data_IF_625269884897
#
_entry.id   IF_625269884897
#
_cell.length_a   1.000
_cell.length_b   1.000
_cell.length_c   1.000
_cell.angle_alpha   90.00
_cell.angle_beta   90.00
_cell.angle_gamma   90.00
#
_symmetry.space_group_name_H-M   'P 1'
#
loop_
_entity.id
_entity.type
_entity.pdbx_description
1 polymer ?
#
# COMPACT_ATOMS: atom_id res chain seq x y z
N UNK A 1 -8.80 0.57 -83.14
CA UNK A 1 -9.01 -0.72 -82.71
C UNK A 1 -7.68 -1.23 -81.81
N UNK A 2 -7.42 -1.09 -80.70
CA UNK A 2 -6.33 -1.50 -79.71
C UNK A 2 -6.54 -2.04 -78.33
N UNK A 3 -6.72 -3.51 -78.72
CA UNK A 3 -7.23 -4.24 -77.64
C UNK A 3 -6.02 -4.05 -76.62
N UNK A 4 -6.49 -3.71 -75.23
CA UNK A 4 -5.71 -3.86 -74.13
C UNK A 4 -5.90 -5.29 -73.59
N UNK A 5 -4.69 -6.04 -74.06
CA UNK A 5 -3.75 -7.14 -73.57
C UNK A 5 -3.27 -7.04 -72.37
N UNK A 6 -4.49 -7.13 -71.76
CA UNK A 6 -3.77 -7.23 -69.73
C UNK A 6 -3.20 -8.63 -69.85
N UNK A 7 -2.09 -8.82 -69.87
CA UNK A 7 -1.37 -10.36 -69.62
C UNK A 7 -2.11 -10.89 -68.52
N UNK A 8 -2.00 -12.27 -68.22
CA UNK A 8 -2.71 -12.92 -67.34
C UNK A 8 -1.29 -13.06 -66.45
N UNK A 9 -0.24 -13.02 -66.66
CA UNK A 9 1.04 -12.97 -65.61
C UNK A 9 0.31 -11.49 -64.44
N UNK A 10 -0.19 -10.61 -65.33
CA UNK A 10 -0.47 -9.37 -63.95
C UNK A 10 -1.70 -9.37 -63.17
N UNK A 11 -2.50 -10.22 -63.48
CA UNK A 11 -3.90 -10.81 -62.73
C UNK A 11 -3.34 -11.67 -61.97
N UNK A 12 -2.46 -12.68 -61.64
CA UNK A 12 -1.88 -13.29 -61.17
C UNK A 12 -1.14 -13.02 -60.14
N UNK A 13 -0.53 -12.00 -60.15
CA UNK A 13 0.57 -11.32 -59.15
C UNK A 13 -0.64 -10.33 -58.11
N UNK A 14 -1.70 -9.78 -58.70
CA UNK A 14 -2.68 -9.54 -57.98
C UNK A 14 -3.52 -9.73 -57.11
N UNK A 15 -3.58 -11.23 -57.62
CA UNK A 15 -4.41 -12.18 -55.81
C UNK A 15 -3.65 -12.50 -55.67
N UNK A 16 -2.63 -12.76 -55.84
CA UNK A 16 -1.44 -13.40 -54.97
C UNK A 16 -0.76 -11.99 -53.82
N UNK A 17 -1.02 -10.92 -54.29
CA UNK A 17 -0.44 -10.24 -53.38
C UNK A 17 -2.17 -9.54 -52.58
N UNK A 18 -2.71 -9.71 -52.80
CA UNK A 18 -4.36 -9.57 -52.27
C UNK A 18 -4.56 -10.79 -51.06
N UNK A 19 -3.95 -11.81 -51.16
CA UNK A 19 -4.36 -13.23 -50.29
C UNK A 19 -2.66 -13.05 -49.31
N UNK A 20 -1.67 -12.25 -49.81
CA UNK A 20 -0.25 -11.92 -49.12
C UNK A 20 -0.90 -10.91 -48.06
N UNK A 21 -1.69 -10.13 -48.39
CA UNK A 21 -2.28 -9.16 -47.20
C UNK A 21 -3.23 -9.18 -46.66
N UNK A 22 -4.69 -9.97 -46.83
CA UNK A 22 -5.17 -10.86 -45.96
C UNK A 22 -4.31 -11.76 -44.57
N UNK A 23 -3.76 -12.41 -45.19
CA UNK A 23 -2.67 -13.24 -44.22
C UNK A 23 -1.83 -12.25 -43.35
N UNK A 24 -1.34 -11.59 -43.72
CA UNK A 24 -0.95 -10.05 -42.40
C UNK A 24 -1.63 -9.79 -41.76
N UNK A 25 -2.99 -9.02 -42.22
CA UNK A 25 -3.49 -8.50 -41.70
C UNK A 25 -4.74 -9.72 -40.35
N UNK A 26 -4.95 -10.73 -40.84
CA UNK A 26 -5.43 -12.10 -40.03
C UNK A 26 -4.13 -12.04 -39.08
N UNK A 27 -2.45 -12.46 -39.03
CA UNK A 27 -1.81 -12.26 -38.33
C UNK A 27 -1.50 -10.97 -37.27
N UNK A 28 -1.83 -10.06 -37.73
CA UNK A 28 -1.86 -8.61 -36.91
C UNK A 28 -3.47 -8.96 -35.70
N UNK A 29 -4.34 -9.49 -36.72
CA UNK A 29 -5.50 -9.02 -35.44
C UNK A 29 -5.39 -10.78 -34.66
N UNK A 30 -4.68 -11.42 -34.84
CA UNK A 30 -4.08 -12.62 -33.93
C UNK A 30 -3.33 -12.31 -33.01
N UNK A 31 -2.25 -11.32 -33.32
CA UNK A 31 -1.44 -10.60 -32.25
C UNK A 31 -1.96 -9.71 -31.25
N UNK A 32 -2.91 -9.06 -31.87
CA UNK A 32 -3.61 -8.25 -30.82
C UNK A 32 -4.65 -8.64 -30.43
N UNK A 33 -5.09 -9.79 -30.63
CA UNK A 33 -5.86 -10.86 -29.86
C UNK A 33 -5.00 -11.61 -28.32
N UNK A 34 -4.17 -12.00 -28.91
CA UNK A 34 -2.73 -12.58 -27.69
C UNK A 34 -2.30 -11.33 -26.93
N UNK A 35 -2.27 -10.47 -26.80
CA UNK A 35 -1.54 -9.59 -26.38
C UNK A 35 -2.91 -8.45 -25.60
N UNK A 36 -4.20 -8.75 -25.63
CA UNK A 36 -5.51 -8.35 -24.98
C UNK A 36 -5.66 -9.49 -24.30
N UNK A 37 -5.51 -11.17 -24.73
CA UNK A 37 -5.74 -12.18 -23.57
C UNK A 37 -4.46 -11.75 -22.70
N UNK A 38 -3.51 -11.85 -23.18
CA UNK A 38 -2.20 -11.99 -21.61
C UNK A 38 -2.71 -10.44 -20.90
N UNK A 39 -3.23 -9.68 -21.09
CA UNK A 39 -3.16 -8.45 -20.30
C UNK A 39 -4.33 -8.81 -19.31
N UNK A 40 -5.33 -9.64 -20.17
CA UNK A 40 -6.75 -10.10 -19.33
C UNK A 40 -6.32 -10.52 -17.93
N UNK A 41 -5.38 -12.00 -18.34
CA UNK A 41 -4.76 -13.02 -17.61
C UNK A 41 -4.11 -12.83 -16.49
N UNK A 42 -3.17 -11.30 -16.55
CA UNK A 42 -2.79 -10.72 -15.85
C UNK A 42 -3.71 -9.88 -14.76
N UNK A 43 -4.65 -9.26 -15.08
CA UNK A 43 -5.77 -8.96 -14.41
C UNK A 43 -6.41 -9.97 -13.80
N UNK A 44 -6.61 -10.89 -14.20
CA UNK A 44 -7.30 -12.26 -13.35
C UNK A 44 -5.90 -12.98 -12.21
N UNK A 45 -5.19 -12.27 -12.06
CA UNK A 45 -4.19 -12.94 -10.90
C UNK A 45 -5.02 -12.22 -9.51
N UNK A 46 -5.69 -13.38 -8.97
CA UNK A 46 -5.65 -13.16 -7.43
C UNK A 46 -4.72 -12.16 -6.62
N UNK A 47 -4.87 -10.68 -6.79
CA UNK A 47 -4.01 -10.13 -6.53
C UNK A 47 -4.65 -9.86 -4.35
N UNK A 48 -3.43 -10.61 -3.23
CA UNK A 48 -4.19 -10.22 -1.83
C UNK A 48 -3.49 -9.34 -1.66
N UNK A 49 -4.23 -8.28 -0.91
CA UNK A 49 -3.98 -6.98 -0.29
C UNK A 49 -4.07 -7.00 1.42
N UNK A 50 -2.89 -7.14 1.64
CA UNK A 50 -2.59 -7.11 3.55
C UNK A 50 -2.91 -5.74 3.99
N UNK A 51 -3.67 -6.09 4.77
CA UNK A 51 -3.82 -4.68 5.82
C UNK A 51 -3.27 -5.12 6.70
N UNK A 52 -2.71 -4.50 7.70
CA UNK A 52 -2.35 -4.49 9.14
C UNK A 52 -1.92 -3.50 9.94
N UNK A 53 -2.20 -3.37 11.30
CA UNK A 53 -2.02 -1.83 12.10
C UNK A 53 -0.60 -1.63 11.98
N UNK A 54 -0.10 -0.63 12.50
CA UNK A 54 1.32 -0.15 12.33
C UNK A 54 2.02 -0.10 13.12
N UNK A 55 1.58 -1.32 14.25
CA UNK A 55 2.53 -2.33 15.63
C UNK A 55 4.65 -2.26 14.74
N UNK A 56 5.25 -1.63 16.16
CA UNK A 56 6.72 -1.72 15.83
C UNK A 56 7.32 -3.45 15.34
N UNK A 57 6.63 -4.80 15.43
CA UNK A 57 6.72 -6.01 15.43
C UNK A 57 6.61 -6.25 13.57
N UNK A 58 5.42 -5.50 12.84
CA UNK A 58 4.74 -5.25 11.94
C UNK A 58 6.28 -4.84 10.52
N UNK A 59 7.18 -3.98 11.22
CA UNK A 59 7.91 -3.04 10.63
C UNK A 59 9.68 -3.81 10.99
N UNK A 60 9.53 -4.77 11.39
CA UNK A 60 10.91 -5.31 11.84
C UNK A 60 11.26 -5.95 10.12
N UNK A 61 12.65 -5.37 9.97
CA UNK A 61 12.79 -5.94 8.77
C UNK A 61 13.94 -7.10 9.29
N UNK A 62 14.21 -7.88 8.18
CA UNK A 62 15.50 -8.75 8.61
C UNK A 62 16.36 -8.62 8.82
N UNK A 63 17.11 -9.52 9.23
CA UNK A 63 18.78 -8.96 9.84
C UNK A 63 19.33 -9.10 8.41
N UNK A 64 19.03 -9.52 7.51
CA UNK A 64 20.08 -9.10 5.93
C UNK A 64 19.50 -7.99 5.31
N UNK A 65 18.64 -6.99 5.79
CA UNK A 65 18.11 -6.10 5.30
C UNK A 65 18.28 -5.00 6.50
N UNK A 66 18.23 -5.28 7.62
CA UNK A 66 18.49 -4.42 8.85
C UNK A 66 20.21 -3.12 8.84
N UNK A 67 19.78 -1.83 8.31
CA UNK A 67 20.46 -1.11 8.81
C UNK A 67 21.88 -1.17 10.04
N UNK A 68 22.80 -0.89 9.27
CA UNK A 68 23.49 -0.82 11.11
C UNK A 68 23.16 0.65 11.62
N UNK A 69 23.26 0.62 13.07
CA UNK A 69 23.00 1.79 14.47
C UNK A 69 23.60 2.54 15.05
N UNK A 70 23.99 3.97 14.88
CA UNK A 70 24.71 4.72 15.48
C UNK A 70 25.16 3.99 16.56
N UNK A 71 24.59 3.46 17.37
CA UNK A 71 24.83 2.39 18.68
C UNK A 71 25.54 1.52 18.55
N UNK A 72 25.80 0.57 17.37
CA UNK A 72 26.87 -0.03 17.24
C UNK A 72 28.60 -0.17 17.32
N UNK A 73 29.06 -1.09 17.93
CA UNK A 73 30.21 -1.07 17.96
C UNK A 73 30.91 -0.79 16.67
N UNK A 74 31.89 -0.50 15.90
CA UNK A 74 33.07 -0.37 15.17
C UNK A 74 32.84 -1.77 14.21
N UNK A 75 33.19 -2.68 15.00
CA UNK A 75 33.37 -4.31 14.62
C UNK A 75 32.02 -4.98 14.26
N UNK A 76 30.61 -4.79 14.66
CA UNK A 76 29.38 -5.02 14.13
C UNK A 76 29.26 -4.51 13.04
N UNK A 77 29.08 -3.17 12.32
CA UNK A 77 29.29 -2.44 11.06
C UNK A 77 30.38 -2.82 10.31
N UNK A 78 31.74 -3.54 10.26
CA UNK A 78 32.45 -4.45 9.69
C UNK A 78 32.01 -5.48 8.82
N UNK A 79 31.72 -6.22 10.51
CA UNK A 79 30.97 -7.67 9.65
C UNK A 79 30.07 -7.59 8.92
N UNK A 80 28.67 -6.28 9.18
CA UNK A 80 27.76 -5.94 8.22
C UNK A 80 27.84 -5.73 6.56
N UNK A 81 28.85 -5.13 6.55
CA UNK A 81 29.73 -4.49 5.31
C UNK A 81 30.33 -5.83 4.32
N UNK A 82 31.17 -6.70 5.30
CA UNK A 82 31.60 -8.16 5.19
C UNK A 82 30.56 -8.77 4.29
N UNK A 83 29.52 -9.23 5.91
CA UNK A 83 28.71 -10.14 4.84
C UNK A 83 27.50 -9.58 3.45
N UNK A 84 28.12 -8.11 3.49
CA UNK A 84 27.16 -7.20 2.23
C UNK A 84 28.01 -7.12 1.09
N UNK A 85 29.30 -7.85 0.77
CA UNK A 85 30.47 -8.25 0.22
C UNK A 85 31.26 -6.41 -0.29
N UNK A 86 30.79 -5.32 0.73
CA UNK A 86 31.17 -3.76 0.53
C UNK A 86 32.29 -3.60 0.91
N UNK A 87 33.61 -3.15 -0.05
CA UNK A 87 34.34 -2.97 0.33
C UNK A 87 34.72 -1.31 0.79
N UNK A 88 35.51 -1.66 1.97
CA UNK A 88 35.92 -0.59 2.96
C UNK A 88 37.79 -0.51 3.08
N UNK A 89 38.21 0.41 3.59
CA UNK A 89 39.76 1.23 3.17
C UNK A 89 39.77 0.67 5.16
N UNK A 90 41.24 0.15 5.15
CA UNK A 90 41.17 -0.45 6.95
C UNK A 90 41.39 0.68 7.91
N UNK A 91 41.91 1.97 7.43
CA UNK A 91 41.54 3.31 8.29
C UNK A 91 40.72 3.98 8.29
N UNK A 92 39.26 3.72 7.79
CA UNK A 92 37.87 4.46 7.97
C UNK A 92 37.46 4.57 9.48
N UNK A 93 36.60 5.57 9.67
CA UNK A 93 36.35 5.77 10.80
C UNK A 93 34.83 5.52 11.17
N UNK A 94 34.51 5.12 12.46
CA UNK A 94 32.83 4.61 12.36
C UNK A 94 32.34 5.77 11.88
N UNK A 95 32.39 6.58 11.79
CA UNK A 95 30.77 7.62 10.87
C UNK A 95 31.09 7.68 9.42
N UNK A 96 32.12 7.42 8.70
CA UNK A 96 32.28 6.85 7.51
C UNK A 96 32.26 5.38 7.11
N UNK A 97 32.35 4.86 8.03
CA UNK A 97 31.81 3.06 8.09
C UNK A 97 30.15 2.92 7.88
N UNK A 98 29.53 4.01 8.64
CA UNK A 98 28.27 4.00 9.05
C UNK A 98 27.83 4.75 7.41
N UNK A 99 28.07 5.66 6.99
CA UNK A 99 27.72 6.48 5.89
C UNK A 99 27.87 5.53 4.62
N UNK A 100 28.83 4.38 4.60
CA UNK A 100 29.13 3.60 3.48
C UNK A 100 27.68 2.51 3.38
N UNK A 101 27.46 2.03 5.13
CA UNK A 101 26.84 1.07 4.70
C UNK A 101 25.08 1.91 4.67
N UNK A 102 24.98 3.14 4.95
CA UNK A 102 24.10 3.76 4.81
C UNK A 102 23.62 3.89 3.07
N UNK A 103 24.65 4.54 2.44
CA UNK A 103 24.44 4.42 0.52
C UNK A 103 24.33 3.40 0.04
N UNK A 104 24.99 1.49 0.75
CA UNK A 104 24.80 0.53 0.15
C UNK A 104 23.31 0.07 0.98
N UNK A 105 22.56 0.44 0.84
CA UNK A 105 21.48 -0.33 1.75
C UNK A 105 20.44 -1.07 1.12
N UNK A 106 20.44 -2.28 1.04
CA UNK A 106 19.59 -3.54 0.12
C UNK A 106 17.98 -2.70 0.29
N UNK A 107 17.42 -3.58 -0.72
CA UNK A 107 15.81 -2.66 -0.33
C UNK A 107 15.59 -3.88 0.59
N UNK A 108 14.60 -2.78 1.72
CA UNK A 108 13.99 -3.17 2.77
C UNK A 108 13.06 -4.48 2.63
N UNK A 109 13.13 -5.67 3.25
CA UNK A 109 12.58 -6.69 3.21
C UNK A 109 11.93 -6.96 5.16
N UNK A 110 10.52 -7.00 5.04
CA UNK A 110 9.64 -7.09 6.10
C UNK A 110 9.72 -8.54 6.51
N UNK A 111 9.96 -9.19 8.05
CA UNK A 111 9.65 -10.38 8.42
C UNK A 111 8.53 -10.70 8.12
N UNK A 112 7.41 -9.62 8.26
CA UNK A 112 5.86 -10.04 7.78
C UNK A 112 5.89 -10.26 6.41
N UNK A 113 6.64 -10.00 5.25
CA UNK A 113 6.77 -10.18 4.25
C UNK A 113 6.95 -11.87 3.62
N UNK A 114 7.57 -12.19 4.50
CA UNK A 114 7.99 -13.71 4.76
C UNK A 114 6.86 -14.59 4.85
N UNK A 115 6.04 -13.82 6.16
CA UNK A 115 5.22 -14.58 6.98
C UNK A 115 3.97 -14.34 6.94
N UNK A 116 3.21 -13.45 5.60
CA UNK A 116 2.44 -13.14 5.79
C UNK A 116 1.50 -13.19 3.98
N UNK A 117 0.60 -14.63 4.17
CA UNK A 117 0.59 -15.41 3.19
C UNK A 117 -1.41 -15.04 2.93
N UNK A 118 -2.02 -14.12 3.53
CA UNK A 118 -3.23 -13.37 3.99
C UNK A 118 -3.12 -13.08 5.14
N UNK A 119 -3.50 -11.58 5.48
CA UNK A 119 -4.22 -10.89 7.07
C UNK A 119 -4.78 -9.65 6.06
N UNK A 120 -6.27 -9.66 6.22
CA UNK A 120 -6.87 -8.03 5.83
C UNK A 120 -7.47 -7.87 7.69
N UNK A 121 -6.66 -7.14 7.95
CA UNK A 121 -6.93 -6.28 9.47
C UNK A 121 -7.51 -4.54 8.76
N UNK A 122 -8.90 -4.71 8.57
CA UNK A 122 -9.75 -3.47 9.26
C UNK A 122 -11.02 -4.10 9.36
N UNK A 123 -11.45 -5.08 9.04
CA UNK A 123 -12.63 -6.14 9.93
C UNK A 123 -12.53 -6.86 11.54
N UNK A 124 -10.99 -6.98 11.29
CA UNK A 124 -10.68 -8.08 12.53
C UNK A 124 -10.81 -7.73 13.65
N UNK A 125 -11.22 -5.92 14.17
CA UNK A 125 -11.29 -5.62 15.53
C UNK A 125 -12.82 -5.80 15.94
N UNK A 126 -13.65 -5.55 14.65
CA UNK A 126 -15.03 -6.28 15.00
C UNK A 126 -15.54 -7.52 15.28
N UNK A 127 -14.91 -8.15 14.44
CA UNK A 127 -14.65 -9.74 14.59
C UNK A 127 -14.40 -10.09 16.01
N UNK A 128 -13.16 -9.73 16.41
CA UNK A 128 -12.30 -9.86 17.39
C UNK A 128 -13.55 -9.19 18.44
N UNK A 129 -14.05 -8.03 18.79
CA UNK A 129 -15.31 -7.64 19.79
C UNK A 129 -16.20 -8.43 20.11
N UNK A 130 -17.04 -9.05 18.37
CA UNK A 130 -17.79 -9.94 18.73
C UNK A 130 -17.21 -11.56 19.40
N UNK A 131 -16.31 -12.40 19.14
CA UNK A 131 -15.78 -13.22 19.61
C UNK A 131 -15.67 -13.37 21.29
N UNK A 132 -14.60 -11.67 21.67
CA UNK A 132 -15.09 -11.29 22.97
C UNK A 132 -16.28 -11.53 23.97
N UNK A 133 -17.28 -10.70 23.28
CA UNK A 133 -18.80 -10.96 23.60
C UNK A 133 -19.14 -12.91 23.49
N UNK A 134 -18.78 -13.64 22.46
CA UNK A 134 -19.18 -14.35 22.84
C UNK A 134 -18.96 -15.48 23.92
N UNK A 135 -17.16 -15.28 24.14
CA UNK A 135 -16.39 -15.68 24.95
C UNK A 135 -17.08 -15.42 26.33
N UNK A 136 -17.33 -14.38 26.39
CA UNK A 136 -17.54 -13.46 27.58
C UNK A 136 -19.05 -13.87 28.23
N UNK A 137 -20.04 -14.05 27.41
CA UNK A 137 -21.07 -14.73 27.70
C UNK A 137 -21.44 -16.36 27.56
N UNK A 138 -20.43 -17.00 26.95
CA UNK A 138 -20.26 -18.13 27.36
C UNK A 138 -19.33 -19.10 28.36
N UNK A 139 -18.00 -18.05 28.55
CA UNK A 139 -17.15 -19.06 29.20
C UNK A 139 -17.39 -18.75 30.85
N UNK A 140 -18.22 -19.74 31.40
CA UNK A 140 -18.48 -20.20 32.46
C UNK A 140 -17.99 -20.54 33.49
N UNK A 141 -16.33 -21.19 33.09
CA UNK A 141 -15.46 -21.45 33.93
C UNK A 141 -14.12 -21.19 34.14
N UNK A 142 -14.27 -19.43 33.36
CA UNK A 142 -12.94 -18.89 33.19
C UNK A 142 -11.77 -19.51 33.21
N UNK A 143 -11.65 -20.62 32.44
CA UNK A 143 -10.17 -21.46 32.20
C UNK A 143 -9.91 -20.84 30.81
N UNK A 144 -8.70 -21.30 30.61
CA UNK A 144 -8.15 -20.95 29.20
C UNK A 144 -8.37 -21.85 28.61
N UNK A 145 -8.77 -23.35 28.75
CA UNK A 145 -9.29 -24.13 27.78
C UNK A 145 -10.69 -23.88 27.32
N UNK A 146 -11.53 -23.49 28.05
CA UNK A 146 -12.96 -23.30 27.96
C UNK A 146 -13.01 -21.90 27.04
N UNK A 147 -12.05 -20.98 27.32
CA UNK A 147 -11.64 -19.59 26.32
C UNK A 147 -11.26 -20.56 24.80
N UNK A 148 -10.71 -21.32 24.62
CA UNK A 148 -9.45 -21.78 23.81
C UNK A 148 -11.20 -22.42 22.34
N UNK A 149 -11.81 -23.06 23.58
CA UNK A 149 -12.92 -24.22 22.94
C UNK A 149 -13.84 -23.10 22.45
N UNK A 150 -14.37 -22.00 23.05
CA UNK A 150 -15.55 -21.24 22.68
C UNK A 150 -15.17 -20.03 21.30
N UNK A 151 -13.69 -19.63 21.59
CA UNK A 151 -13.27 -19.17 20.73
C UNK A 151 -13.12 -19.91 18.74
N UNK A 152 -12.61 -21.49 19.06
CA UNK A 152 -12.89 -22.08 18.09
C UNK A 152 -13.99 -22.58 17.51
N UNK A 153 -15.12 -22.40 18.53
CA UNK A 153 -16.01 -23.11 18.10
C UNK A 153 -16.89 -21.14 17.59
N UNK A 154 -16.41 -19.70 17.80
CA UNK A 154 -16.90 -18.94 17.21
C UNK A 154 -16.35 -19.32 15.59
N UNK A 155 -14.69 -19.39 15.68
CA UNK A 155 -14.27 -19.71 14.53
C UNK A 155 -14.99 -20.66 13.45
N UNK A 156 -14.96 -21.77 13.85
CA UNK A 156 -15.72 -22.69 13.21
C UNK A 156 -17.19 -22.62 12.58
N UNK A 157 -17.81 -21.14 13.34
CA UNK A 157 -19.32 -21.28 12.96
C UNK A 157 -19.28 -19.54 11.83
N UNK A 158 -18.00 -18.78 11.82
CA UNK A 158 -18.06 -17.87 11.37
C UNK A 158 -18.46 -18.30 9.52
N UNK A 159 -18.86 -17.79 9.21
CA UNK A 159 -19.50 -17.61 7.65
C UNK A 159 -19.17 -16.66 6.53
N UNK A 160 -18.97 -17.09 5.25
CA UNK A 160 -19.09 -15.90 4.15
C UNK A 160 -19.30 -14.99 4.19
N UNK A 161 -21.13 -14.72 4.49
CA UNK A 161 -22.08 -13.57 4.70
C UNK A 161 -21.53 -12.72 5.86
N UNK A 162 -21.32 -13.55 6.86
CA UNK A 162 -21.02 -12.39 8.29
C UNK A 162 -19.34 -11.92 8.10
N UNK A 163 -18.34 -12.99 7.38
CA UNK A 163 -17.21 -12.33 7.38
C UNK A 163 -17.10 -10.67 6.24
N UNK A 164 -18.02 -10.71 5.48
CA UNK A 164 -18.59 -9.53 4.41
C UNK A 164 -19.14 -8.36 5.54
N UNK A 165 -19.99 -8.98 6.18
CA UNK A 165 -20.62 -8.34 6.68
C UNK A 165 -19.52 -7.15 7.97
N UNK A 166 -18.51 -7.96 8.29
CA UNK A 166 -17.88 -7.13 9.03
C UNK A 166 -17.02 -5.97 7.76
N UNK A 167 -16.42 -6.44 6.73
CA UNK A 167 -15.83 -5.38 5.63
C UNK A 167 -16.62 -4.39 5.29
N UNK A 168 -17.97 -4.69 4.96
CA UNK A 168 -18.62 -4.06 4.91
C UNK A 168 -19.35 -2.35 5.92
N UNK A 169 -19.23 -2.79 7.16
CA UNK A 169 -19.27 -2.12 8.12
C UNK A 169 -18.28 -0.89 8.12
N UNK A 170 -16.94 -1.78 7.74
CA UNK A 170 -15.69 -0.97 7.65
C UNK A 170 -15.95 0.15 6.87
N UNK A 171 -16.63 -0.39 5.69
CA UNK A 171 -16.90 0.79 4.97
C UNK A 171 -17.54 1.84 4.74
N UNK A 172 -18.58 1.50 5.48
CA UNK A 172 -20.00 3.07 5.58
C UNK A 172 -18.46 3.50 6.98
N UNK A 173 -18.17 2.67 8.09
CA UNK A 173 -17.50 3.70 9.04
C UNK A 173 -16.94 4.85 8.06
N UNK A 174 -16.02 4.07 7.34
CA UNK A 174 -14.77 4.90 6.20
C UNK A 174 -15.86 6.35 5.24
N UNK A 175 -16.98 5.50 5.04
CA UNK A 175 -18.02 6.91 4.00
C UNK A 175 -17.92 7.94 5.19
N UNK A 176 -18.80 7.67 6.16
CA UNK A 176 -18.81 8.61 7.45
C UNK A 176 -17.90 9.09 7.94
N UNK A 177 -16.72 8.79 8.18
CA UNK A 177 -16.07 9.28 8.56
C UNK A 177 -15.24 10.39 7.12
N UNK A 178 -15.63 10.82 5.77
CA UNK A 178 -14.87 10.58 5.02
C UNK A 178 -15.98 12.18 5.28
N UNK A 179 -17.30 11.87 4.95
CA UNK A 179 -18.21 12.61 5.26
C UNK A 179 -18.09 14.02 6.07
N UNK A 180 -17.65 13.45 7.66
CA UNK A 180 -17.50 14.36 8.48
C UNK A 180 -16.66 15.27 8.04
N UNK A 181 -15.17 15.06 7.68
CA UNK A 181 -14.26 15.61 7.39
C UNK A 181 -14.69 16.73 6.44
N UNK A 182 -15.15 16.44 5.14
CA UNK A 182 -15.99 17.51 4.17
C UNK A 182 -16.41 18.66 4.74
N UNK A 183 -17.19 17.84 5.55
CA UNK A 183 -18.21 19.13 6.64
C UNK A 183 -16.67 20.11 7.40
N UNK A 184 -16.22 19.43 8.32
CA UNK A 184 -15.19 20.22 8.81
C UNK A 184 -14.08 21.38 7.95
N UNK A 185 -14.00 20.56 6.99
CA UNK A 185 -13.13 21.39 5.74
C UNK A 185 -13.82 22.87 5.50
N UNK A 186 -15.39 22.30 4.89
CA UNK A 186 -16.30 23.93 4.54
C UNK A 186 -16.30 24.51 6.16
N UNK A 187 -16.67 24.46 7.06
CA UNK A 187 -16.56 25.15 8.51
C UNK A 187 -15.62 25.67 8.58
N UNK A 188 -14.15 25.11 8.26
CA UNK A 188 -12.94 26.07 7.95
C UNK A 188 -12.64 27.25 7.15
N UNK A 189 -12.94 26.87 5.98
CA UNK A 189 -13.66 27.68 4.83
C UNK A 189 -14.48 29.03 5.33
N UNK A 190 -15.28 28.47 5.91
CA UNK A 190 -16.69 29.66 6.18
C UNK A 190 -15.75 30.74 7.47
N UNK A 191 -15.27 30.10 7.68
CA UNK A 191 -14.17 30.91 9.30
C UNK A 191 -13.31 31.94 9.01
N UNK A 192 -12.56 31.42 7.60
CA UNK A 192 -11.61 32.10 6.80
C UNK A 192 -12.33 33.31 6.09
N UNK A 193 -13.38 33.19 5.92
CA UNK A 193 -13.79 34.23 4.62
C UNK A 193 -14.14 35.49 5.39
N UNK A 194 -14.76 34.87 6.90
CA UNK A 194 -15.53 36.37 7.92
C UNK A 194 -14.13 36.83 8.52
N UNK A 195 -12.93 36.71 8.49
CA UNK A 195 -12.02 37.53 9.17
C UNK A 195 -11.07 38.91 7.82
N UNK A 196 -11.88 38.87 6.93
CA UNK A 196 -11.18 40.09 5.90
C UNK A 196 -11.47 41.30 6.26
N UNK A 197 -12.47 41.59 7.31
CA UNK A 197 -12.79 43.34 7.58
C UNK A 197 -12.59 43.76 9.16
N UNK A 198 -11.62 43.45 9.48
CA UNK A 198 -11.44 44.66 10.75
C UNK A 198 -9.98 44.83 10.76
N UNK A 199 -10.31 46.41 10.02
CA UNK A 199 -9.22 47.48 10.66
C UNK A 199 -8.26 47.59 11.49
N UNK A 200 -7.73 47.08 12.14
CA UNK A 200 -7.13 47.34 13.61
C UNK A 200 -6.55 48.95 13.29
N UNK A 201 -7.75 49.93 14.05
CA UNK A 201 -7.51 50.91 14.76
C UNK A 201 -6.71 51.68 16.05
N UNK A 202 -5.08 51.22 15.93
CA UNK A 202 -4.25 51.39 16.93
C UNK A 202 -5.00 52.71 17.53
N UNK A 203 -5.82 52.82 18.76
CA UNK A 203 -6.14 53.27 19.63
C UNK A 203 -4.41 54.11 20.56
N UNK A 204 -4.17 55.43 19.89
CA UNK A 204 -3.41 56.22 20.70
C UNK A 204 -3.50 56.46 22.39
N UNK A 205 -3.18 55.69 22.81
CA UNK A 205 -2.87 56.22 24.62
C UNK A 205 -2.02 57.09 24.64
N UNK A 206 -1.93 57.98 24.20
CA UNK A 206 -1.10 59.51 25.75
C UNK A 206 -2.54 59.98 26.41
N UNK A 207 -2.07 59.50 27.47
CA UNK A 207 -2.08 60.50 28.90
C UNK A 207 -1.39 60.13 30.04
N UNK A 208 -0.21 60.52 29.97
CA UNK A 208 -0.32 61.28 31.19
C UNK A 208 0.60 60.43 32.68
N UNK A 209 1.69 60.47 33.04
CA UNK A 209 2.56 60.86 33.96
C UNK A 209 1.49 60.58 35.77
N UNK A 210 2.06 59.86 36.36
CA UNK A 210 2.17 60.76 37.20
C UNK A 210 3.57 59.75 38.41
N UNK A 211 4.12 60.74 38.44
CA UNK A 211 5.59 60.22 39.73
C UNK A 211 4.47 60.24 41.23
N UNK A 212 5.64 59.27 41.78
CA UNK A 212 5.82 60.05 43.06
C UNK A 212 6.59 58.90 44.14
N UNK A 213 8.01 58.70 44.07
CA UNK A 213 9.09 58.07 45.43
C UNK A 213 9.00 56.78 45.86
#
# INVERSE_FOLDING_TARGET
>A
MAALQISHGSVVNLKNELKQLEEEEQKVLAQQLLEQQQHNDDRNACSITIIIDNASWHREVTDDTKPPQCLWGKQMIVNWLDDHNILYVDDISKAELLQLAYENLPKKKYKVDEEAKIIELISYELAWANMKTCIRDRNTKFTSAEVNKVAQEWIDNLDETEAANYVNHVKQCVATFKKADMFAEKIEEELNDDDDEHEYSVYSADTDNDDDE
#
